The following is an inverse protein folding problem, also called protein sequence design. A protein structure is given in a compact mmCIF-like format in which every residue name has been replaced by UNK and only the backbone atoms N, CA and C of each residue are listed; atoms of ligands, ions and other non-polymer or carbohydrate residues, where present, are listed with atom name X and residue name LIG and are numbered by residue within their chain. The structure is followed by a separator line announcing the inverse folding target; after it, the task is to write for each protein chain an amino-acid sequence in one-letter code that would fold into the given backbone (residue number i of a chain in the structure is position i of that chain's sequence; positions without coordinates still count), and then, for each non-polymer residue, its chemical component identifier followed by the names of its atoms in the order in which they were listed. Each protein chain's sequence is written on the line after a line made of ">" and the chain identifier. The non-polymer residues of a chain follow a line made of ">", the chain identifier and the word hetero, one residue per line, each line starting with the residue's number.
data_IF_954973760572
#
_entry.id   IF_954973760572
#
_cell.length_a   1.000
_cell.length_b   1.000
_cell.length_c   1.000
_cell.angle_alpha   90.00
_cell.angle_beta   90.00
_cell.angle_gamma   90.00
#
_symmetry.space_group_name_H-M   'P 1'
#
loop_
_entity.id
_entity.type
_entity.pdbx_description
1 polymer ?
#
# COMPACT_ATOMS: atom_id res chain seq x y z
N UNK A 1 13.00 -25.24 1.14
CA UNK A 1 12.64 -24.93 -0.10
C UNK A 1 13.38 -23.44 -0.47
N UNK A 2 14.01 -22.40 0.58
CA UNK A 2 14.47 -21.32 0.30
C UNK A 2 15.87 -21.40 0.92
N UNK A 3 16.17 -22.40 1.28
CA UNK A 3 17.51 -22.33 2.04
C UNK A 3 18.69 -22.44 0.51
N UNK A 4 18.30 -22.68 -0.42
CA UNK A 4 19.77 -22.50 -1.29
C UNK A 4 20.13 -21.19 -1.82
N UNK A 5 18.92 -19.73 -1.82
CA UNK A 5 18.83 -19.23 -1.99
C UNK A 5 19.66 -18.06 -0.77
N UNK A 6 19.58 -18.40 0.74
CA UNK A 6 19.99 -17.57 1.91
C UNK A 6 21.48 -18.09 1.33
N UNK A 7 21.86 -19.65 1.23
CA UNK A 7 23.07 -19.74 0.90
C UNK A 7 24.03 -18.70 0.09
N UNK A 8 23.45 -18.57 -1.13
CA UNK A 8 23.92 -18.00 -1.71
C UNK A 8 24.04 -16.07 -1.84
N UNK A 9 22.96 -15.88 -0.89
CA UNK A 9 22.62 -14.37 -0.46
C UNK A 9 24.04 -14.59 0.66
N UNK A 10 23.85 -15.72 1.56
CA UNK A 10 25.68 -15.41 3.12
C UNK A 10 26.88 -15.32 1.73
N UNK A 11 26.89 -15.49 0.61
CA UNK A 11 27.93 -15.68 0.06
C UNK A 11 28.95 -14.72 -0.59
N UNK A 12 27.77 -13.78 -1.24
CA UNK A 12 27.66 -12.54 -1.91
C UNK A 12 27.63 -11.69 -0.61
N UNK A 13 27.00 -11.55 0.25
CA UNK A 13 27.02 -10.80 1.69
C UNK A 13 27.99 -10.42 2.54
N UNK A 14 28.75 -9.22 2.79
CA UNK A 14 29.64 -9.09 3.60
C UNK A 14 29.56 -9.81 4.84
N UNK A 15 30.04 -10.38 5.68
CA UNK A 15 29.91 -11.29 7.11
C UNK A 15 28.87 -10.74 8.20
N UNK A 16 29.33 -9.67 8.09
CA UNK A 16 28.44 -8.92 9.13
C UNK A 16 26.48 -8.94 9.10
N UNK A 17 26.53 -8.93 7.40
CA UNK A 17 24.96 -8.76 7.11
C UNK A 17 24.71 -10.51 7.55
N UNK A 18 25.54 -11.22 7.07
CA UNK A 18 24.99 -13.07 6.48
C UNK A 18 24.43 -13.60 8.16
N UNK A 19 24.80 -12.79 9.51
CA UNK A 19 24.30 -12.90 10.97
C UNK A 19 23.14 -12.69 11.15
N UNK A 20 22.66 -11.90 10.59
CA UNK A 20 21.08 -11.23 10.33
C UNK A 20 19.88 -12.09 9.95
N UNK A 21 19.63 -13.01 10.53
CA UNK A 21 18.53 -14.06 9.87
C UNK A 21 17.08 -12.87 9.24
N UNK A 22 16.92 -11.93 10.28
CA UNK A 22 15.64 -11.34 10.34
C UNK A 22 16.20 -10.17 8.82
N UNK A 23 17.11 -9.47 8.53
CA UNK A 23 17.60 -9.02 7.90
C UNK A 23 17.65 -9.48 6.04
N UNK A 24 18.08 -10.93 6.37
CA UNK A 24 18.13 -12.00 5.10
C UNK A 24 16.28 -12.12 4.67
N UNK A 25 15.64 -12.21 5.48
CA UNK A 25 14.25 -12.05 5.29
C UNK A 25 13.54 -11.47 4.61
N UNK A 26 13.81 -10.09 5.57
CA UNK A 26 13.56 -8.83 4.99
C UNK A 26 13.73 -8.03 3.67
N UNK A 27 15.08 -8.69 3.35
CA UNK A 27 15.70 -8.25 1.92
C UNK A 27 14.86 -9.38 0.60
N UNK A 28 14.62 -10.81 1.11
CA UNK A 28 13.71 -11.77 -0.07
C UNK A 28 12.70 -11.33 0.19
N UNK A 29 11.96 -10.95 0.96
CA UNK A 29 10.16 -10.33 1.16
C UNK A 29 10.69 -9.30 0.48
N UNK A 30 11.50 -8.18 0.41
CA UNK A 30 11.23 -6.96 -0.25
C UNK A 30 11.49 -6.94 -1.83
N UNK A 31 12.31 -8.34 -2.29
CA UNK A 31 12.36 -8.44 -3.56
C UNK A 31 11.01 -9.43 -4.37
N UNK A 32 10.69 -10.07 -3.71
CA UNK A 32 9.31 -10.55 -3.74
C UNK A 32 7.97 -9.29 -3.92
N UNK A 33 8.42 -8.94 -2.89
CA UNK A 33 7.33 -7.42 -2.95
C UNK A 33 7.58 -6.37 -3.95
N UNK A 34 8.50 -6.27 -4.43
CA UNK A 34 9.20 -5.51 -5.58
C UNK A 34 8.66 -6.16 -6.77
N UNK A 35 8.91 -7.17 -7.24
CA UNK A 35 8.51 -7.89 -8.33
C UNK A 35 6.86 -7.95 -8.61
N UNK A 36 5.80 -8.25 -7.53
CA UNK A 36 4.45 -8.10 -7.48
C UNK A 36 4.34 -6.62 -7.72
N UNK A 37 4.86 -5.89 -7.01
CA UNK A 37 4.37 -4.73 -7.37
C UNK A 37 4.78 -3.74 -8.72
N UNK A 38 6.09 -4.21 -9.19
CA UNK A 38 6.40 -4.20 -11.21
C UNK A 38 5.40 -4.54 -12.03
N UNK A 39 5.03 -6.25 -11.59
CA UNK A 39 4.00 -6.67 -12.53
C UNK A 39 2.51 -5.85 -12.59
N UNK A 40 2.00 -5.44 -11.60
CA UNK A 40 0.90 -4.81 -11.56
C UNK A 40 0.83 -3.30 -11.72
N UNK A 41 1.99 -2.63 -11.84
CA UNK A 41 2.08 -1.33 -12.20
C UNK A 41 2.83 -1.33 -13.12
N UNK A 42 3.18 -2.16 -14.06
CA UNK A 42 3.04 -2.26 -15.89
C UNK A 42 1.60 -2.21 -15.92
N UNK A 43 0.68 -3.22 -15.71
CA UNK A 43 -0.38 -3.18 -16.34
C UNK A 43 -1.55 -2.12 -16.01
N UNK A 44 -1.20 -1.07 -14.72
CA UNK A 44 -1.79 0.26 -14.35
C UNK A 44 -1.44 1.25 -15.31
N UNK A 45 0.03 0.94 -15.84
CA UNK A 45 0.60 2.09 -16.76
C UNK A 45 -0.14 1.67 -18.18
N UNK A 46 0.04 0.77 -18.65
CA UNK A 46 -0.20 0.47 -19.96
C UNK A 46 -2.02 0.35 -20.42
N UNK A 47 -2.79 0.48 -19.56
CA UNK A 47 -3.73 1.43 -19.54
C UNK A 47 -4.16 2.41 -19.16
N UNK A 48 -3.18 3.34 -19.23
CA UNK A 48 -2.95 5.36 -19.39
C UNK A 48 -3.57 5.25 -17.97
N UNK A 49 -3.49 4.64 -17.07
CA UNK A 49 -3.94 4.84 -15.69
C UNK A 49 -2.76 5.79 -14.67
N UNK A 50 -1.67 6.14 -14.75
CA UNK A 50 -0.89 6.45 -14.23
C UNK A 50 -0.69 6.97 -12.68
N UNK A 51 -1.56 7.34 -12.55
CA UNK A 51 -1.79 8.06 -11.26
C UNK A 51 -2.83 7.13 -10.53
N UNK A 52 -3.78 5.80 -11.05
CA UNK A 52 -4.77 5.51 -10.09
C UNK A 52 -4.12 4.65 -8.87
N UNK A 53 -2.72 4.24 -8.95
CA UNK A 53 -1.65 3.43 -8.22
C UNK A 53 -1.79 4.13 -7.11
N UNK A 54 -1.28 5.39 -7.18
CA UNK A 54 -0.87 6.30 -6.41
C UNK A 54 -2.62 7.06 -5.16
N UNK A 55 -3.66 6.94 -5.86
CA UNK A 55 -4.77 7.19 -5.22
C UNK A 55 -5.25 6.25 -4.55
N UNK A 56 -4.82 4.43 -5.00
CA UNK A 56 -5.47 3.76 -4.19
C UNK A 56 -4.68 3.36 -2.81
N UNK A 57 -3.00 3.78 -3.61
CA UNK A 57 -2.15 3.55 -1.94
C UNK A 57 -2.61 4.51 -0.79
N UNK A 58 -2.50 6.06 -1.07
CA UNK A 58 -3.04 7.07 -0.40
C UNK A 58 -4.69 6.45 -0.25
N UNK A 59 -5.41 5.92 -0.23
CA UNK A 59 -6.97 5.98 -0.06
C UNK A 59 -6.79 5.01 1.65
N UNK A 60 -5.65 4.47 1.39
CA UNK A 60 -5.36 3.07 2.28
C UNK A 60 -5.45 4.07 3.74
N UNK A 61 -4.87 5.45 3.47
CA UNK A 61 -4.83 5.83 4.84
C UNK A 61 -6.51 6.73 5.63
N UNK A 62 -7.33 6.47 4.31
CA UNK A 62 -8.40 6.99 5.18
C UNK A 62 -9.27 5.77 5.71
N UNK A 63 -9.01 4.30 4.70
CA UNK A 63 -9.49 3.05 4.95
C UNK A 63 -9.03 2.48 6.44
N UNK A 64 -7.71 2.81 7.07
CA UNK A 64 -6.84 2.70 8.35
C UNK A 64 -7.94 3.52 9.57
N UNK A 65 -8.09 4.91 9.00
CA UNK A 65 -8.94 5.42 10.16
C UNK A 65 -10.21 5.34 9.91
N UNK A 66 -10.69 4.91 9.26
CA UNK A 66 -12.27 4.16 9.12
C UNK A 66 -12.34 3.11 10.06
N UNK A 67 -11.49 1.72 9.76
CA UNK A 67 -11.24 1.08 10.45
C UNK A 67 -11.20 0.78 11.67
N UNK A 68 -10.12 1.41 12.08
CA UNK A 68 -10.24 2.11 13.94
C UNK A 68 -11.15 2.71 14.91
N UNK A 69 -11.89 3.64 13.82
CA UNK A 69 -13.17 3.79 14.20
C UNK A 69 -14.39 3.36 14.32
N UNK A 70 -14.70 2.17 13.61
CA UNK A 70 -15.51 1.25 13.24
C UNK A 70 -15.45 -0.14 14.71
N UNK A 71 -13.91 -0.26 14.79
CA UNK A 71 -13.54 -0.65 15.89
C UNK A 71 -13.03 -2.12 15.38
N UNK A 72 -13.02 -2.42 13.95
CA UNK A 72 -12.66 -3.57 13.18
C UNK A 72 -10.94 -3.49 13.13
N UNK A 73 -11.27 -4.49 12.84
CA UNK A 73 -9.48 -4.94 12.17
C UNK A 73 -8.53 -3.72 11.37
N UNK A 74 -7.86 -2.93 11.34
CA UNK A 74 -7.04 -1.50 10.63
C UNK A 74 -6.71 -2.15 9.38
N UNK A 75 -6.46 -3.32 9.31
CA UNK A 75 -6.19 -4.15 7.48
C UNK A 75 -7.25 -4.45 7.14
N UNK A 76 -8.79 -4.86 7.46
CA UNK A 76 -9.32 -4.80 6.94
C UNK A 76 -10.21 -3.54 6.40
N UNK A 77 -10.18 -2.59 7.41
CA UNK A 77 -10.00 -1.10 6.90
C UNK A 77 -9.34 -0.02 5.76
N UNK A 78 -8.17 -1.40 6.03
CA UNK A 78 -7.05 -0.55 4.85
C UNK A 78 -7.64 -1.28 3.34
N UNK A 79 -7.33 -2.75 3.36
CA UNK A 79 -8.05 -3.29 2.39
C UNK A 79 -9.31 -2.63 1.47
N UNK A 80 -9.95 -3.04 2.62
CA UNK A 80 -11.35 -3.18 2.04
C UNK A 80 -11.93 -1.41 1.19
N UNK A 81 -11.31 -0.48 2.39
CA UNK A 81 -11.18 1.07 1.70
C UNK A 81 -10.40 1.22 0.29
N UNK A 82 -9.07 0.54 0.21
CA UNK A 82 -8.28 0.37 -1.03
C UNK A 82 -9.02 -0.13 -2.20
N UNK A 83 -9.93 -1.61 -2.03
CA UNK A 83 -10.90 -1.96 -2.86
C UNK A 83 -12.16 -1.07 -3.18
N UNK A 84 -12.52 0.13 -2.32
CA UNK A 84 -13.90 0.24 -2.43
C UNK A 84 -13.52 1.73 -3.53
N UNK A 85 -12.11 1.93 -3.44
CA UNK A 85 -11.71 3.66 -4.00
C UNK A 85 -11.34 2.92 -5.47
N UNK A 86 -10.66 2.12 -5.14
CA UNK A 86 -10.14 1.65 -6.81
C UNK A 86 -11.43 0.67 -7.49
N UNK A 87 -12.45 0.06 -7.38
CA UNK A 87 -13.70 0.03 -7.92
C UNK A 87 -14.80 1.48 -7.71
N UNK A 88 -14.38 2.71 -7.16
CA UNK A 88 -15.07 3.94 -7.23
C UNK A 88 -14.37 4.42 -8.69
N UNK A 89 -13.42 4.45 -8.86
CA UNK A 89 -12.66 5.01 -9.74
C UNK A 89 -12.88 4.12 -10.92
N UNK A 90 -12.61 3.09 -11.52
CA UNK A 90 -12.84 1.67 -12.19
C UNK A 90 -14.47 2.00 -13.26
N UNK A 91 -15.15 2.31 -12.24
CA UNK A 91 -16.83 2.31 -12.47
C UNK A 91 -17.30 3.85 -13.01
N UNK A 92 -17.01 5.07 -12.35
CA UNK A 92 -16.83 6.51 -12.70
C UNK A 92 -16.17 6.72 -14.10
N UNK A 93 -14.89 5.53 -14.36
CA UNK A 93 -14.29 6.03 -15.79
C UNK A 93 -15.07 5.17 -16.30
N UNK A 94 -15.18 4.10 -16.35
CA UNK A 94 -16.58 3.63 -17.52
C UNK A 94 -17.86 4.34 -17.86
N UNK A 95 -18.38 5.27 -16.35
CA UNK A 95 -19.75 6.02 -16.81
C UNK A 95 -19.87 7.06 -17.12
N UNK A 96 -18.58 7.76 -16.49
CA UNK A 96 -17.98 9.03 -16.75
C UNK A 96 -17.70 9.66 -18.43
N UNK A 97 -17.98 10.61 -19.04
CA UNK A 97 -17.38 11.29 -20.52
C UNK A 97 -15.66 11.85 -19.74
N UNK A 98 -15.22 11.86 -18.61
CA UNK A 98 -14.22 12.87 -18.03
C UNK A 98 -13.40 12.06 -18.34
N UNK A 99 -11.91 12.69 -18.68
CA UNK A 99 -10.59 11.75 -18.70
C UNK A 99 -10.26 10.92 -17.51
N UNK A 100 -9.63 9.84 -17.88
CA UNK A 100 -9.52 8.83 -16.81
C UNK A 100 -8.48 9.68 -15.62
N UNK A 101 -7.88 10.27 -15.71
CA UNK A 101 -6.76 11.18 -14.93
C UNK A 101 -7.45 12.38 -14.23
N UNK A 102 -8.67 13.04 -14.72
CA UNK A 102 -9.12 13.81 -14.02
C UNK A 102 -10.16 13.15 -12.92
N UNK A 103 -10.92 12.20 -13.30
CA UNK A 103 -11.64 11.02 -12.77
C UNK A 103 -10.55 10.45 -11.13
N UNK A 104 -9.18 9.81 -11.65
CA UNK A 104 -8.68 9.81 -10.59
C UNK A 104 -8.20 11.07 -9.43
N UNK A 105 -7.53 11.87 -10.51
CA UNK A 105 -7.56 13.41 -9.51
C UNK A 105 -9.00 14.01 -8.63
N UNK A 106 -9.86 13.97 -8.93
CA UNK A 106 -11.08 14.24 -8.07
C UNK A 106 -11.20 13.04 -6.61
N UNK A 107 -11.23 11.71 -6.95
CA UNK A 107 -11.75 11.05 -6.10
C UNK A 107 -10.04 10.90 -5.37
N UNK A 108 -9.19 11.31 -5.45
CA UNK A 108 -8.25 10.91 -4.88
C UNK A 108 -8.04 12.50 -4.28
N UNK A 109 -8.51 13.46 -3.90
CA UNK A 109 -8.82 14.35 -3.27
C UNK A 109 -10.08 14.74 -2.25
N UNK A 110 -11.19 13.54 -3.01
CA UNK A 110 -12.27 13.43 -2.03
C UNK A 110 -11.82 12.28 -0.67
N UNK A 111 -10.91 11.38 -1.03
CA UNK A 111 -10.09 10.32 -0.08
C UNK A 111 -8.91 11.24 0.55
N UNK A 112 -8.36 11.90 0.22
CA UNK A 112 -7.52 12.58 1.08
C UNK A 112 -7.82 13.52 2.27
N UNK A 113 -8.76 14.58 1.50
CA UNK A 113 -9.82 15.38 2.30
C UNK A 113 -10.21 14.40 3.67
N UNK A 114 -10.93 13.40 3.01
CA UNK A 114 -11.49 12.65 4.72
C UNK A 114 -10.58 11.82 5.16
N UNK A 115 -9.23 11.56 5.48
CA UNK A 115 -8.49 10.59 5.33
C UNK A 115 -7.77 12.05 6.81
N UNK A 116 -7.71 13.25 5.94
CA UNK A 116 -7.13 14.39 7.23
C UNK A 116 -8.21 14.75 7.99
N UNK A 117 -9.48 15.15 7.63
CA UNK A 117 -10.58 14.85 8.30
C UNK A 117 -10.58 14.26 9.24
N UNK A 118 -10.67 12.82 9.39
CA UNK A 118 -10.70 11.99 10.25
C UNK A 118 -9.42 11.93 11.53
N UNK A 119 -8.27 12.14 10.65
CA UNK A 119 -7.12 12.26 10.84
C UNK A 119 -7.50 13.34 12.23
N UNK A 120 -7.48 14.47 12.00
CA UNK A 120 -7.68 15.88 12.58
C UNK A 120 -9.21 16.18 13.61
N UNK A 121 -9.89 15.28 12.76
CA UNK A 121 -10.79 15.00 14.46
C UNK A 121 -10.89 13.97 15.76
N UNK A 122 -9.91 12.98 15.56
CA UNK A 122 -9.39 12.23 16.56
C UNK A 122 -7.76 12.12 16.77
N UNK A 123 -7.79 12.51 18.17
CA UNK A 123 -6.50 12.65 18.90
C UNK A 123 -6.30 11.23 19.27
N UNK A 124 -4.92 11.39 18.61
CA UNK A 124 -4.06 9.79 18.81
C UNK A 124 -4.23 8.98 17.73
N UNK A 125 -4.68 9.23 16.72
CA UNK A 125 -5.10 8.00 15.78
C UNK A 125 -3.96 8.23 15.13
N UNK A 126 -3.09 9.34 14.63
CA UNK A 126 -2.15 9.39 14.29
C UNK A 126 -0.87 8.44 14.00
N UNK A 127 -0.41 8.05 15.16
CA UNK A 127 0.95 7.36 15.77
C UNK A 127 0.54 6.14 15.47
N UNK A 128 -0.67 5.45 15.65
CA UNK A 128 -1.49 3.70 15.04
C UNK A 128 -1.25 3.68 13.84
N UNK A 129 -2.11 4.85 13.40
CA UNK A 129 -2.58 4.79 11.77
C UNK A 129 -1.30 4.51 10.45
N UNK A 130 0.09 5.68 11.24
CA UNK A 130 1.79 5.38 10.94
C UNK A 130 2.12 4.07 10.72
N UNK A 131 1.61 3.14 11.89
CA UNK A 131 2.48 1.65 11.82
C UNK A 131 1.76 1.18 10.86
N UNK A 132 0.93 0.89 10.72
CA UNK A 132 -0.18 -0.03 9.76
C UNK A 132 0.33 0.70 8.25
N UNK A 133 0.37 1.85 7.66
CA UNK A 133 0.83 2.10 6.34
C UNK A 133 2.02 1.92 6.24
N UNK A 134 3.20 2.48 7.11
CA UNK A 134 4.21 2.00 6.64
C UNK A 134 4.99 0.59 7.04
N UNK A 135 4.29 -0.24 8.19
CA UNK A 135 4.43 -1.82 8.46
C UNK A 135 5.69 -1.37 8.75
N UNK A 136 6.74 -2.70 9.24
CA UNK A 136 7.80 -3.21 9.88
C UNK A 136 8.14 -4.25 8.94
N UNK A 137 9.10 -4.27 7.91
CA UNK A 137 9.47 -5.23 7.23
C UNK A 137 10.48 -5.75 7.90
N UNK A 138 11.72 -4.96 8.76
CA UNK A 138 12.46 -6.48 9.68
C UNK A 138 11.46 -7.55 10.67
N UNK A 139 10.32 -7.27 11.02
CA UNK A 139 9.32 -8.06 11.32
C UNK A 139 9.04 -9.61 10.52
N UNK A 140 9.15 -9.61 9.56
CA UNK A 140 9.03 -10.54 8.46
C UNK A 140 9.52 -11.77 9.04
#
# INVERSE_FOLDING_TARGET
>A
MFEPLYQLLNTLLPGELAGASFLLRALVGGVFLAAACAIIGVGVVGHRMSYFTNAVSHSSFAGVAVGLLAGVSPYVGLVGFALLVGLGITVLKRRGRLAGDTTVGVVFSVVMALGIALLSAFRGLGREMLTYIYGDILAL
#
